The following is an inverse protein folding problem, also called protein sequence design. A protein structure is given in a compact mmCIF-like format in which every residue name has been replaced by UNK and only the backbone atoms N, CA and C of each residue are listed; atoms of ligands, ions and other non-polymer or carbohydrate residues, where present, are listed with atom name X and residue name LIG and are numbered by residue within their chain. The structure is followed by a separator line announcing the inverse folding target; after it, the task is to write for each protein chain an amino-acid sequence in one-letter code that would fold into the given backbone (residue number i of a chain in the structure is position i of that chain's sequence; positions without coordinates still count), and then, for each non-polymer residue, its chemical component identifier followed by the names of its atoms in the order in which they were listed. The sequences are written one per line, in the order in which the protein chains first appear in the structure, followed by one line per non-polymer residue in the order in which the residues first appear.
data_IF_537054586532
#
_entry.id   IF_537054586532
#
_cell.length_a   1.000
_cell.length_b   1.000
_cell.length_c   1.000
_cell.angle_alpha   90.00
_cell.angle_beta   90.00
_cell.angle_gamma   90.00
#
_symmetry.space_group_name_H-M   'P 1'
#
loop_
_entity.id
_entity.type
_entity.pdbx_description
1 polymer ?
#
# COMPACT_ATOMS: atom_id res chain seq x y z
N UNK A 1 24.83 10.80 3.89
CA UNK A 1 23.86 10.10 3.07
C UNK A 1 23.91 9.01 2.50
N UNK A 2 22.87 7.96 3.23
CA UNK A 2 23.23 6.74 2.67
C UNK A 2 22.28 6.95 1.90
N UNK A 3 22.50 6.48 0.22
CA UNK A 3 21.88 5.71 -0.44
C UNK A 3 21.72 4.12 -0.54
N UNK A 4 20.96 3.70 0.13
CA UNK A 4 20.66 2.23 -0.17
C UNK A 4 20.32 1.99 -1.77
N UNK A 5 21.42 1.56 -2.32
CA UNK A 5 20.70 0.89 -3.87
C UNK A 5 20.37 -0.52 -3.99
N UNK A 6 20.32 -0.89 -2.78
CA UNK A 6 19.83 -2.52 -2.67
C UNK A 6 18.40 -2.90 -2.85
N UNK A 7 17.97 -2.86 -4.13
CA UNK A 7 16.23 -3.75 -3.82
C UNK A 7 15.99 -5.03 -3.52
N UNK A 8 17.14 -5.19 -3.14
CA UNK A 8 17.50 -6.90 -2.03
C UNK A 8 17.15 -6.72 -0.62
N UNK A 9 17.03 -5.03 -0.30
CA UNK A 9 16.83 -4.61 1.29
C UNK A 9 15.46 -4.88 1.42
N UNK A 10 14.94 -4.10 0.71
CA UNK A 10 13.23 -3.89 0.60
C UNK A 10 12.27 -4.91 0.70
N UNK A 11 12.97 -6.12 0.78
CA UNK A 11 12.38 -8.00 0.77
C UNK A 11 12.52 -7.90 2.50
N UNK A 12 13.48 -7.53 3.10
CA UNK A 12 13.18 -7.57 4.57
C UNK A 12 11.86 -7.16 5.57
N UNK A 13 11.72 -5.98 4.70
CA UNK A 13 10.24 -5.42 5.62
C UNK A 13 9.15 -5.98 5.51
N UNK A 14 8.88 -6.85 4.62
CA UNK A 14 7.52 -7.49 4.66
C UNK A 14 7.20 -9.02 4.90
N UNK A 15 8.39 -9.79 4.84
CA UNK A 15 7.85 -11.43 5.33
C UNK A 15 9.50 -11.12 5.61
N UNK A 16 10.04 -11.16 7.17
CA UNK A 16 11.14 -11.84 7.41
C UNK A 16 11.40 -13.18 7.01
N UNK A 17 12.79 -13.69 6.29
CA UNK A 17 12.74 -14.84 6.45
C UNK A 17 12.10 -15.30 4.99
N UNK A 18 11.36 -14.97 4.64
CA UNK A 18 10.46 -15.57 3.33
C UNK A 18 11.47 -15.98 2.22
N UNK A 19 12.52 -15.01 1.81
CA UNK A 19 13.12 -15.22 0.39
C UNK A 19 14.38 -15.94 0.96
N UNK A 20 14.90 -16.32 1.94
CA UNK A 20 15.67 -17.24 2.85
C UNK A 20 15.30 -18.51 2.88
N UNK A 21 14.05 -18.82 3.43
CA UNK A 21 13.26 -20.08 3.42
C UNK A 21 13.05 -20.55 2.18
N UNK A 22 12.84 -19.84 1.08
CA UNK A 22 12.15 -20.39 -0.01
C UNK A 22 14.10 -20.88 -1.08
N UNK A 23 14.87 -19.80 -0.49
CA UNK A 23 16.12 -20.37 -1.53
C UNK A 23 16.59 -21.53 -0.95
N UNK A 24 16.87 -21.63 0.28
CA UNK A 24 16.65 -22.47 1.52
C UNK A 24 16.45 -23.63 1.10
N UNK A 25 15.01 -23.70 0.87
CA UNK A 25 14.41 -24.96 0.09
C UNK A 25 14.85 -25.15 -1.60
N UNK A 26 14.59 -24.62 -2.40
CA UNK A 26 15.45 -24.24 -3.41
C UNK A 26 16.79 -25.39 -3.47
N UNK A 27 17.96 -24.74 -2.54
CA UNK A 27 19.14 -25.59 -3.01
C UNK A 27 18.95 -26.80 -2.21
N UNK A 28 17.95 -27.31 -1.46
CA UNK A 28 17.86 -28.34 -0.65
C UNK A 28 17.40 -29.53 -1.40
N UNK A 29 16.43 -29.24 -2.29
CA UNK A 29 15.57 -29.85 -3.55
C UNK A 29 16.16 -29.89 -4.65
N UNK A 30 17.86 -28.97 -4.71
CA UNK A 30 17.97 -29.48 -5.88
C UNK A 30 19.53 -30.12 -5.86
N UNK A 31 19.40 -30.56 -4.36
CA UNK A 31 20.73 -31.09 -4.08
C UNK A 31 20.93 -33.00 -4.18
N UNK A 32 21.89 -33.66 -4.86
CA UNK A 32 21.60 -34.59 -5.10
C UNK A 32 21.84 -35.50 -3.79
N UNK A 33 22.71 -34.71 -2.84
CA UNK A 33 23.08 -35.08 -1.43
C UNK A 33 22.18 -35.31 -0.76
N UNK A 34 21.22 -34.15 -0.64
CA UNK A 34 20.04 -34.26 0.28
C UNK A 34 19.26 -35.55 0.67
N UNK A 35 18.72 -35.84 2.09
CA UNK A 35 18.52 -37.10 1.95
C UNK A 35 16.83 -36.83 1.67
N UNK A 36 16.40 -37.90 1.51
CA UNK A 36 14.59 -37.72 1.32
C UNK A 36 14.01 -37.25 2.29
N UNK A 37 14.34 -37.32 3.86
CA UNK A 37 13.76 -36.54 4.61
C UNK A 37 13.91 -35.25 4.68
N UNK A 38 15.20 -34.31 4.12
CA UNK A 38 15.43 -33.38 3.89
C UNK A 38 14.65 -32.72 2.91
N UNK A 39 14.27 -33.57 1.77
CA UNK A 39 13.51 -33.12 0.64
C UNK A 39 12.22 -32.95 0.86
N UNK A 40 11.54 -33.93 1.86
CA UNK A 40 10.53 -33.56 2.38
C UNK A 40 9.96 -32.55 3.41
N UNK A 41 11.06 -32.39 4.15
CA UNK A 41 10.72 -31.15 5.16
C UNK A 41 10.75 -29.40 4.21
N UNK A 42 11.45 -29.92 3.62
CA UNK A 42 11.83 -28.96 2.54
C UNK A 42 10.74 -28.15 1.91
N UNK A 43 9.63 -29.29 1.17
CA UNK A 43 8.38 -28.72 0.90
C UNK A 43 7.86 -28.74 1.27
N UNK A 44 7.30 -29.24 3.16
CA UNK A 44 6.09 -28.80 3.86
C UNK A 44 6.73 -27.18 4.19
N UNK A 45 7.96 -26.61 4.28
CA UNK A 45 8.20 -25.54 4.53
C UNK A 45 7.71 -24.60 3.09
N UNK A 46 7.53 -25.03 1.99
CA UNK A 46 7.28 -24.39 1.18
C UNK A 46 6.06 -24.17 1.23
N UNK A 47 5.24 -25.18 1.50
CA UNK A 47 4.09 -25.45 1.49
C UNK A 47 3.67 -24.14 2.57
N UNK A 48 4.02 -24.87 4.35
CA UNK A 48 3.71 -23.71 5.13
C UNK A 48 3.71 -22.40 4.91
N UNK A 49 4.75 -22.17 4.03
CA UNK A 49 5.15 -20.42 3.16
C UNK A 49 4.29 -19.89 2.12
N UNK A 50 3.58 -21.11 1.51
CA UNK A 50 2.33 -20.52 0.57
C UNK A 50 1.37 -20.30 1.26
N UNK A 51 0.96 -20.83 2.52
CA UNK A 51 -0.26 -20.45 3.05
C UNK A 51 0.02 -19.24 4.19
N UNK A 52 0.97 -18.80 4.43
CA UNK A 52 1.62 -17.69 4.60
C UNK A 52 1.46 -16.00 3.92
N UNK A 53 1.79 -16.30 2.45
CA UNK A 53 1.71 -15.41 2.11
C UNK A 53 -0.23 -15.36 1.50
N UNK A 54 -0.35 -16.14 0.77
CA UNK A 54 -1.99 -16.41 1.05
C UNK A 54 -2.77 -15.91 1.43
N UNK A 55 -2.39 -16.11 3.39
CA UNK A 55 -3.32 -15.21 4.93
C UNK A 55 -2.93 -14.02 4.49
N UNK A 56 -1.66 -13.36 3.90
CA UNK A 56 -1.54 -11.79 3.55
C UNK A 56 -2.46 -11.00 2.36
N UNK A 57 -1.69 -11.74 1.87
CA UNK A 57 -2.70 -11.09 0.51
C UNK A 57 -4.22 -11.38 1.04
N UNK A 58 -4.81 -12.46 1.36
CA UNK A 58 -6.29 -12.00 1.68
C UNK A 58 -6.42 -10.64 2.37
N UNK A 59 -5.68 -11.07 3.96
CA UNK A 59 -5.55 -9.33 4.31
C UNK A 59 -5.76 -8.25 3.95
N UNK A 60 -4.63 -8.08 2.83
CA UNK A 60 -4.63 -7.08 1.83
C UNK A 60 -5.61 -6.99 1.02
N UNK A 61 -6.21 -7.42 0.64
CA UNK A 61 -7.60 -7.27 -0.16
C UNK A 61 -8.55 -7.37 0.94
N UNK A 62 -8.83 -7.57 1.72
CA UNK A 62 -9.75 -7.20 2.70
C UNK A 62 -9.83 -5.43 3.47
N UNK A 63 -8.46 -5.25 3.45
CA UNK A 63 -8.50 -3.64 3.79
C UNK A 63 -8.19 -2.91 2.24
N UNK A 64 -7.73 -3.55 1.07
CA UNK A 64 -8.35 -2.89 0.13
C UNK A 64 -10.01 -2.65 -0.62
N UNK A 65 -10.71 -3.74 0.03
CA UNK A 65 -11.92 -3.33 -0.09
C UNK A 65 -12.83 -2.41 1.04
N UNK A 66 -12.12 -2.74 2.27
CA UNK A 66 -12.38 -1.61 3.14
C UNK A 66 -11.93 0.11 2.52
N UNK A 67 -11.16 0.13 2.38
CA UNK A 67 -10.43 1.40 1.53
C UNK A 67 -11.45 1.75 0.55
N UNK A 68 -11.56 0.88 -0.57
CA UNK A 68 -12.35 1.47 -1.69
C UNK A 68 -13.81 1.16 -1.84
N UNK A 69 -14.94 0.62 -0.68
CA UNK A 69 -16.15 0.71 -0.25
C UNK A 69 -16.71 2.05 0.25
N UNK A 70 -15.73 2.80 1.49
CA UNK A 70 -15.83 3.63 1.62
C UNK A 70 -15.23 4.97 0.52
N UNK A 71 -14.63 4.04 -0.43
CA UNK A 71 -13.48 5.71 -1.09
C UNK A 71 -14.44 6.32 -1.75
N UNK A 72 -15.42 5.65 -2.74
CA UNK A 72 -16.44 6.92 -3.92
C UNK A 72 -17.14 7.42 -3.29
N UNK A 73 -18.08 6.81 -1.96
CA UNK A 73 -19.20 7.85 -0.98
C UNK A 73 -18.06 9.27 -0.20
N UNK A 74 -16.84 8.10 -0.28
CA UNK A 74 -16.11 9.38 1.18
C UNK A 74 -15.23 10.33 0.12
N UNK A 75 -14.65 10.01 -1.28
CA UNK A 75 -14.24 11.30 -1.94
C UNK A 75 -14.83 11.47 -2.47
N UNK A 76 -16.21 11.43 -3.07
CA UNK A 76 -17.51 12.50 -3.91
C UNK A 76 -17.61 13.38 -2.57
N UNK A 77 -18.25 13.13 -1.64
CA UNK A 77 -18.24 13.93 -0.44
C UNK A 77 -17.66 14.47 -0.25
N UNK A 78 -15.80 14.41 0.23
CA UNK A 78 -15.16 15.09 0.55
C UNK A 78 -14.58 15.72 -0.48
N UNK A 79 -14.46 15.51 -2.18
CA UNK A 79 -14.30 16.15 -3.17
C UNK A 79 -15.58 17.60 -2.98
N UNK A 80 -16.84 17.16 -2.97
CA UNK A 80 -17.67 17.90 -2.85
C UNK A 80 -17.68 19.35 -1.66
N UNK A 81 -17.28 18.87 -0.43
CA UNK A 81 -16.85 19.80 0.21
C UNK A 81 -15.66 20.37 0.08
N UNK A 82 -14.37 19.98 0.10
CA UNK A 82 -13.25 20.85 -0.73
C UNK A 82 -13.40 22.25 -1.75
N UNK A 83 -14.33 21.88 -2.67
CA UNK A 83 -14.88 22.27 -3.62
C UNK A 83 -15.39 23.81 -3.19
N UNK A 84 -16.86 23.09 -2.18
CA UNK A 84 -17.27 24.20 -1.48
C UNK A 84 -16.90 25.04 -0.25
N UNK A 85 -15.43 24.60 -0.51
CA UNK A 85 -14.64 25.79 1.07
C UNK A 85 -13.69 26.55 0.09
N UNK A 86 -13.13 25.99 -1.16
CA UNK A 86 -13.08 27.04 -2.30
C UNK A 86 -13.47 27.56 -2.84
N UNK A 87 -14.77 27.26 -3.32
CA UNK A 87 -15.65 28.44 -3.71
C UNK A 87 -15.94 29.94 -2.46
N UNK A 88 -16.49 29.54 -1.18
CA UNK A 88 -16.27 30.50 -0.32
C UNK A 88 -15.26 31.13 -0.22
N UNK A 89 -14.37 30.54 0.11
CA UNK A 89 -12.78 31.37 0.14
C UNK A 89 -13.12 32.33 -1.00
N UNK A 90 -12.65 31.97 -2.12
CA UNK A 90 -13.14 32.42 -3.51
C UNK A 90 -13.92 33.87 -3.22
N UNK A 91 -15.47 33.60 -2.98
CA UNK A 91 -16.38 34.44 -3.01
C UNK A 91 -16.23 35.61 -1.66
N UNK A 92 -15.61 35.05 -0.91
CA UNK A 92 -15.09 36.05 0.17
C UNK A 92 -13.72 36.74 -0.21
N UNK A 93 -12.60 36.15 -1.13
CA UNK A 93 -11.68 37.20 -1.70
C UNK A 93 -12.18 38.41 -2.56
N UNK A 94 -13.19 37.98 -3.50
CA UNK A 94 -14.05 38.84 -4.10
C UNK A 94 -14.44 39.85 -3.59
N UNK A 95 -15.39 39.76 -2.53
CA UNK A 95 -15.65 40.72 -1.49
C UNK A 95 -14.74 41.31 -0.80
N UNK A 96 -13.61 41.00 -0.76
CA UNK A 96 -12.37 42.23 -0.25
C UNK A 96 -11.95 42.96 -0.90
N UNK A 97 -12.04 42.78 -1.87
CA UNK A 97 -11.62 43.81 -2.97
C UNK A 97 -12.74 44.53 -3.28
N UNK A 98 -13.89 44.77 -3.00
CA UNK A 98 -15.34 45.27 -3.40
C UNK A 98 -14.68 46.97 -2.65
N UNK A 99 -14.91 47.86 -3.93
CA UNK A 99 -14.72 49.53 -3.26
C UNK A 99 -14.86 50.13 -1.98
N UNK A 100 -16.19 49.56 -1.23
CA UNK A 100 -16.34 50.30 -0.23
C UNK A 100 -15.84 49.03 0.84
N UNK A 101 -14.94 48.17 1.06
CA UNK A 101 -14.36 47.45 1.85
C UNK A 101 -13.10 48.28 3.06
N UNK A 102 -13.72 48.95 3.65
CA UNK A 102 -12.42 48.96 4.71
C UNK A 102 -11.56 48.06 5.30
N UNK A 103 -9.89 48.65 5.08
CA UNK A 103 -9.05 47.66 5.82
C UNK A 103 -8.87 46.03 6.54
N UNK A 104 -9.96 46.62 7.81
CA UNK A 104 -9.97 45.65 8.75
C UNK A 104 -10.78 44.98 8.40
N UNK A 105 -11.37 45.00 7.60
CA UNK A 105 -13.08 43.93 7.26
C UNK A 105 -12.23 43.31 6.24
N UNK A 106 -11.50 43.62 5.17
CA UNK A 106 -10.75 43.08 4.41
C UNK A 106 -9.58 41.68 4.93
N UNK A 107 -9.41 42.39 6.19
CA UNK A 107 -8.42 41.42 6.72
C UNK A 107 -8.88 40.76 6.89
N UNK A 108 -10.28 40.64 8.05
CA UNK A 108 -11.35 39.76 8.83
C UNK A 108 -11.57 38.73 7.35
N UNK A 109 -11.77 39.31 6.26
CA UNK A 109 -12.45 38.23 4.83
C UNK A 109 -11.32 37.25 4.58
N UNK A 110 -9.88 38.01 4.55
CA UNK A 110 -9.06 37.06 4.27
C UNK A 110 -8.55 36.06 5.11
N UNK A 111 -8.72 36.59 6.17
CA UNK A 111 -8.50 35.26 7.43
C UNK A 111 -9.60 33.80 7.48
N UNK A 112 -10.40 34.77 7.00
CA UNK A 112 -12.15 33.75 6.84
C UNK A 112 -11.32 32.76 5.48
N UNK A 113 -11.44 33.19 4.48
CA UNK A 113 -10.77 32.33 3.09
C UNK A 113 -9.90 31.42 3.48
N UNK A 114 -8.49 31.91 3.89
CA UNK A 114 -7.53 31.06 4.29
C UNK A 114 -7.76 29.86 5.13
N UNK A 115 -9.02 30.63 6.12
CA UNK A 115 -9.16 29.11 7.18
C UNK A 115 -9.76 27.94 6.29
N UNK A 116 -10.67 28.75 5.50
CA UNK A 116 -11.02 27.67 4.69
C UNK A 116 -10.25 26.65 3.41
N UNK A 117 -9.13 27.74 2.83
CA UNK A 117 -8.27 27.19 2.16
C UNK A 117 -7.26 26.06 2.66
N UNK A 118 -7.38 26.01 4.23
CA UNK A 118 -6.58 25.06 5.13
C UNK A 118 -7.56 23.90 5.65
N UNK A 119 -8.94 23.92 5.15
CA UNK A 119 -10.14 22.74 5.51
C UNK A 119 -9.89 22.12 3.95
N UNK A 120 -9.70 22.37 3.19
CA UNK A 120 -9.58 22.29 1.52
C UNK A 120 -8.55 21.29 1.35
N UNK A 121 -7.61 22.03 1.99
CA UNK A 121 -6.10 21.13 1.95
C UNK A 121 -6.04 20.13 2.87
N UNK A 122 -6.53 19.84 4.23
CA UNK A 122 -6.44 18.42 4.78
C UNK A 122 -7.14 17.78 4.07
N UNK A 123 -8.51 18.01 3.22
CA UNK A 123 -9.04 17.00 2.71
C UNK A 123 -8.88 16.28 1.45
N UNK A 124 -7.50 17.23 1.06
CA UNK A 124 -6.98 17.02 -0.40
C UNK A 124 -5.54 16.10 0.27
N UNK A 125 -5.25 16.03 1.20
CA UNK A 125 -4.01 15.47 2.09
C UNK A 125 -4.43 13.79 2.84
N UNK A 126 -5.91 14.03 3.09
CA UNK A 126 -6.43 12.80 3.40
C UNK A 126 -6.68 11.70 2.06
N UNK A 127 -7.49 12.40 1.02
CA UNK A 127 -7.76 11.71 -0.12
C UNK A 127 -6.14 11.31 -0.53
N UNK A 128 -4.99 11.79 -0.50
CA UNK A 128 -4.21 11.27 -1.34
C UNK A 128 -3.44 10.40 -0.26
N UNK A 129 -3.27 10.11 0.93
CA UNK A 129 -2.92 9.12 1.76
C UNK A 129 -3.64 8.04 1.74
N UNK A 130 -4.90 8.12 1.35
CA UNK A 130 -5.39 6.94 0.64
C UNK A 130 -5.06 6.50 -0.57
N UNK A 131 -4.77 7.10 -1.59
CA UNK A 131 -4.15 6.87 -2.94
C UNK A 131 -2.75 5.99 -2.98
N UNK A 132 -1.97 6.84 -1.69
CA UNK A 132 -1.29 5.88 -1.49
C UNK A 132 -0.78 4.72 -0.68
N UNK A 133 -2.04 4.65 -0.04
CA UNK A 133 -1.52 3.37 1.11
C UNK A 133 -2.51 2.29 -0.07
N UNK A 134 -3.09 2.78 -1.04
CA UNK A 134 -3.75 1.44 -2.25
C UNK A 134 -2.43 1.12 -3.06
N UNK A 135 -1.84 2.19 -3.44
CA UNK A 135 -0.75 1.92 -3.99
C UNK A 135 0.77 0.93 -3.73
N UNK A 136 0.69 0.97 -2.26
CA UNK A 136 1.72 0.47 -1.18
C UNK A 136 0.85 -0.92 -1.26
N UNK A 137 -0.13 -1.32 -0.83
CA UNK A 137 -0.60 -2.49 -1.04
C UNK A 137 -0.75 -3.22 -1.99
N UNK A 138 -0.74 -2.28 -3.53
CA UNK A 138 -0.67 -3.17 -4.69
C UNK A 138 0.82 -3.34 -4.80
N UNK A 139 1.53 -2.52 -4.90
CA UNK A 139 3.12 -3.41 -4.79
C UNK A 139 3.11 -4.59 -3.60
N UNK A 140 2.94 -4.52 -2.96
CA UNK A 140 3.12 -5.20 -1.60
C UNK A 140 2.16 -6.78 -2.08
N UNK A 141 1.17 -6.85 -3.00
CA UNK A 141 0.40 -7.79 -3.44
C UNK A 141 1.34 -8.68 -5.19
N UNK A 142 1.73 -7.42 -5.74
CA UNK A 142 2.75 -8.28 -6.31
C UNK A 142 4.32 -8.46 -5.81
N UNK A 143 4.80 -8.19 -5.12
CA UNK A 143 5.65 -9.00 -4.43
C UNK A 143 5.23 -10.67 -3.82
N UNK A 144 4.30 -10.62 -2.79
CA UNK A 144 3.46 -11.83 -3.03
C UNK A 144 3.23 -12.45 -3.76
N UNK A 145 2.77 -12.36 -4.81
CA UNK A 145 2.35 -13.21 -5.88
C UNK A 145 3.36 -13.87 -6.84
N UNK A 146 4.71 -12.68 -7.21
CA UNK A 146 5.82 -13.42 -7.02
C UNK A 146 6.36 -14.54 -6.65
N UNK A 147 6.87 -13.97 -5.23
CA UNK A 147 6.96 -15.19 -4.08
C UNK A 147 5.89 -16.43 -4.52
N UNK A 148 4.75 -16.47 -4.62
CA UNK A 148 3.66 -17.70 -4.70
C UNK A 148 4.31 -18.59 -5.98
N UNK A 149 4.09 -17.46 -7.00
CA UNK A 149 4.84 -17.97 -8.25
C UNK A 149 5.80 -18.82 -8.27
N UNK A 150 7.06 -18.29 -7.91
CA UNK A 150 8.62 -18.83 -7.36
C UNK A 150 8.61 -20.45 -6.74
N UNK A 151 7.50 -20.26 -5.39
CA UNK A 151 6.67 -21.39 -5.00
C UNK A 151 6.63 -22.54 -5.57
N UNK A 152 5.39 -21.88 -6.58
CA UNK A 152 4.69 -23.31 -7.31
C UNK A 152 5.73 -23.64 -8.27
N UNK A 153 6.41 -23.32 -8.72
CA UNK A 153 7.31 -23.63 -9.79
C UNK A 153 8.19 -24.72 -8.94
N UNK A 154 8.92 -24.17 -7.75
CA UNK A 154 9.75 -25.39 -7.24
C UNK A 154 9.00 -26.51 -7.08
N UNK A 155 7.85 -26.67 -6.33
CA UNK A 155 7.08 -27.29 -6.52
C UNK A 155 6.68 -28.67 -7.34
N UNK A 156 6.08 -27.98 -8.26
CA UNK A 156 6.17 -28.45 -9.57
C UNK A 156 7.26 -29.23 -10.19
N UNK A 157 8.60 -28.45 -10.18
CA UNK A 157 9.66 -29.03 -10.70
C UNK A 157 10.48 -30.28 -9.87
N UNK A 158 10.84 -29.75 -8.39
CA UNK A 158 11.89 -29.87 -7.33
C UNK A 158 10.79 -30.97 -6.71
N UNK A 159 9.97 -30.72 -6.35
CA UNK A 159 9.04 -31.06 -4.86
C UNK A 159 8.20 -31.97 -5.31
N UNK A 160 7.88 -32.55 -6.56
CA UNK A 160 6.62 -33.29 -7.13
C UNK A 160 7.08 -34.84 -6.75
N UNK A 161 7.85 -35.27 -6.58
CA UNK A 161 8.40 -36.67 -5.88
C UNK A 161 8.08 -36.44 -4.73
N UNK A 162 7.85 -35.43 -3.79
CA UNK A 162 8.06 -35.06 -2.11
C UNK A 162 6.94 -34.86 -1.49
N UNK A 163 5.66 -34.70 -2.51
CA UNK A 163 4.71 -34.12 -1.52
C UNK A 163 3.82 -35.37 -1.53
N UNK A 164 3.43 -35.55 0.00
CA UNK A 164 2.87 -36.48 0.58
C UNK A 164 0.90 -36.13 0.37
#
# INVERSE_FOLDING_TARGET
MWQYQNTDELYHYGIPGMRWGIRRAQKILGSSDASVDKKKKAVQSLQKHQIKINKQISKLNKKDEQLLSNRDIQIRKSAGKMMNYKEKANKLRRKKYGIFTSRSKAERLEFKASKLDMKAENIQNKIDRTKQLLAKNSQMKKIYNSGLDTISDTLKTKGKKYII
#
